data_IF_504210112428
#
_entry.id   IF_504210112428
#
_cell.length_a   1.000
_cell.length_b   1.000
_cell.length_c   1.000
_cell.angle_alpha   90.00
_cell.angle_beta   90.00
_cell.angle_gamma   90.00
#
_symmetry.space_group_name_H-M   'P 1'
#
loop_
_entity.id
_entity.type
_entity.pdbx_description
1 polymer ?
#
# COMPACT_ATOMS: atom_id res chain seq x y z
N UNK A 1 7.91 42.57 -32.50
CA UNK A 1 8.85 41.98 -31.57
C UNK A 1 8.11 41.75 -30.31
N UNK A 2 7.44 40.57 -29.54
CA UNK A 2 6.33 40.47 -28.36
C UNK A 2 7.82 39.45 -27.73
N UNK A 3 8.43 39.53 -26.85
CA UNK A 3 9.55 38.93 -26.23
C UNK A 3 8.09 38.09 -25.25
N UNK A 4 8.20 36.57 -25.82
CA UNK A 4 7.85 35.82 -24.67
C UNK A 4 8.13 35.23 -23.77
N UNK A 5 9.25 35.92 -22.59
CA UNK A 5 9.48 35.14 -21.12
C UNK A 5 8.90 33.74 -21.19
N UNK A 6 9.74 32.76 -21.30
CA UNK A 6 9.66 31.25 -20.99
C UNK A 6 9.76 31.43 -19.00
N UNK A 7 9.25 31.86 -18.85
CA UNK A 7 9.09 31.67 -16.73
C UNK A 7 9.36 30.08 -16.98
N UNK A 8 10.53 29.46 -16.92
CA UNK A 8 10.56 27.85 -16.31
C UNK A 8 10.60 27.70 -15.01
N UNK A 9 9.19 27.12 -14.90
CA UNK A 9 9.04 27.22 -13.65
C UNK A 9 10.25 26.28 -13.29
N UNK A 10 10.44 26.36 -11.98
CA UNK A 10 11.76 25.57 -11.27
C UNK A 10 10.65 25.19 -10.32
N UNK A 11 10.91 23.33 -10.68
CA UNK A 11 10.13 22.64 -9.69
C UNK A 11 11.21 22.58 -8.78
N UNK A 12 10.90 23.26 -7.91
CA UNK A 12 11.62 23.38 -6.84
C UNK A 12 11.40 22.92 -5.52
N UNK A 13 11.33 21.22 -5.34
CA UNK A 13 11.32 20.53 -4.07
C UNK A 13 12.65 20.44 -3.59
N UNK A 14 12.92 21.43 -2.51
CA UNK A 14 13.90 22.04 -1.59
C UNK A 14 14.53 20.49 -1.06
N UNK A 15 13.64 19.56 -1.02
CA UNK A 15 14.30 18.05 -0.10
C UNK A 15 13.25 16.83 -1.19
N UNK A 16 13.66 16.64 -2.32
CA UNK A 16 13.49 15.57 -3.05
C UNK A 16 13.17 14.38 -2.28
N UNK A 17 14.03 13.78 -1.29
CA UNK A 17 14.09 12.62 -0.16
C UNK A 17 12.84 12.58 0.27
N UNK A 18 12.77 14.35 1.33
CA UNK A 18 11.70 14.16 1.85
C UNK A 18 9.68 14.45 1.60
N UNK A 19 9.90 14.29 0.29
CA UNK A 19 8.34 13.99 -0.33
C UNK A 19 8.75 12.79 -0.76
N UNK A 20 9.66 12.14 -1.23
CA UNK A 20 9.14 10.78 -1.77
C UNK A 20 9.41 9.95 -0.13
N UNK A 21 9.67 10.18 1.03
CA UNK A 21 9.42 9.38 2.41
C UNK A 21 8.04 9.70 2.60
N UNK A 22 7.34 10.79 2.18
CA UNK A 22 6.04 11.23 2.46
C UNK A 22 4.94 10.09 2.05
N UNK A 23 5.13 9.79 0.64
CA UNK A 23 4.68 8.70 -0.32
C UNK A 23 4.23 7.31 0.38
N UNK A 24 5.58 6.94 1.58
CA UNK A 24 5.38 5.62 2.25
C UNK A 24 4.41 5.63 3.43
N UNK A 25 3.33 5.01 3.27
CA UNK A 25 2.31 4.90 4.15
C UNK A 25 3.22 4.49 5.97
N UNK A 26 2.36 5.37 6.27
CA UNK A 26 2.80 5.51 8.13
C UNK A 26 3.12 4.11 9.13
N UNK A 27 3.72 4.25 9.97
CA UNK A 27 3.47 2.52 10.86
C UNK A 27 1.93 2.22 11.29
N UNK A 28 0.90 3.19 11.12
CA UNK A 28 -0.23 3.34 11.78
C UNK A 28 -1.25 2.59 10.40
N UNK A 29 -0.87 3.41 9.14
CA UNK A 29 -1.47 2.94 7.91
C UNK A 29 -1.12 1.22 7.45
N UNK A 30 0.19 0.89 8.13
CA UNK A 30 0.37 -0.04 7.78
C UNK A 30 0.68 -1.14 8.77
N UNK A 31 -0.69 -0.73 9.62
CA UNK A 31 -1.40 -1.51 10.98
C UNK A 31 -1.15 -3.12 10.55
N UNK A 32 -2.05 -3.36 9.53
CA UNK A 32 -2.85 -4.35 8.90
C UNK A 32 -1.68 -5.50 9.16
N UNK A 33 -0.64 -5.20 8.72
CA UNK A 33 0.59 -6.12 8.39
C UNK A 33 0.92 -7.07 9.67
N UNK A 34 0.15 -6.05 10.51
CA UNK A 34 0.30 -7.02 12.24
C UNK A 34 -0.53 -7.66 12.45
N UNK A 35 -1.42 -7.96 12.10
CA UNK A 35 -2.68 -9.09 11.62
C UNK A 35 -1.80 -9.85 11.48
N UNK A 36 -1.60 -11.33 12.35
CA UNK A 36 -1.46 -12.69 12.05
C UNK A 36 -1.88 -13.47 10.92
N UNK A 37 -1.95 -12.96 10.09
CA UNK A 37 -2.58 -13.95 8.99
C UNK A 37 -2.36 -15.15 8.57
N UNK A 38 -3.08 -15.67 7.70
CA UNK A 38 -3.23 -17.07 7.57
C UNK A 38 -3.05 -16.97 5.95
N UNK A 39 -1.95 -17.75 5.26
CA UNK A 39 -1.41 -18.00 3.91
C UNK A 39 -2.82 -18.89 3.30
N UNK A 40 -3.01 -20.04 4.53
CA UNK A 40 -3.94 -21.41 3.88
C UNK A 40 -4.96 -21.20 4.60
N UNK A 41 -6.14 -20.93 2.86
CA UNK A 41 -7.39 -20.92 3.07
C UNK A 41 -8.02 -21.63 3.95
N UNK A 42 -8.01 -22.94 3.89
CA UNK A 42 -8.64 -24.47 4.30
C UNK A 42 -7.97 -24.53 6.08
N UNK A 43 -6.84 -24.19 6.62
CA UNK A 43 -6.27 -24.11 8.26
C UNK A 43 -7.63 -22.86 8.47
N UNK A 44 -7.31 -21.44 7.65
CA UNK A 44 -8.67 -20.68 8.04
C UNK A 44 -9.94 -21.18 8.42
N UNK A 45 -10.18 -21.70 7.26
CA UNK A 45 -12.02 -22.11 7.50
C UNK A 45 -11.75 -23.31 8.38
N UNK A 46 -11.39 -23.78 8.89
CA UNK A 46 -11.15 -25.12 9.31
C UNK A 46 -11.37 -24.39 10.89
N UNK A 47 -10.20 -24.02 11.27
CA UNK A 47 -10.32 -22.68 12.68
C UNK A 47 -11.72 -21.78 13.15
N UNK A 48 -11.83 -20.91 11.95
CA UNK A 48 -13.52 -19.94 12.16
C UNK A 48 -14.28 -21.37 12.07
N UNK A 49 -14.76 -22.50 11.82
CA UNK A 49 -15.65 -23.60 12.02
C UNK A 49 -15.58 -23.92 13.64
N UNK A 50 -14.23 -23.83 14.01
CA UNK A 50 -14.17 -24.86 15.29
C UNK A 50 -14.00 -24.06 16.32
N UNK A 51 -14.24 -22.76 16.04
CA UNK A 51 -14.08 -21.48 17.23
C UNK A 51 -15.61 -20.60 16.81
N UNK A 52 -16.55 -21.05 15.76
CA UNK A 52 -17.65 -20.49 15.93
C UNK A 52 -17.86 -18.52 15.59
N UNK A 53 -16.24 -18.17 14.52
CA UNK A 53 -16.45 -17.27 14.49
C UNK A 53 -16.23 -17.06 12.47
N UNK A 54 -16.61 -15.58 12.23
CA UNK A 54 -16.85 -15.26 10.93
C UNK A 54 -14.93 -15.04 10.38
N UNK A 55 -14.88 -15.57 9.65
CA UNK A 55 -13.80 -15.30 9.14
C UNK A 55 -13.63 -13.63 7.95
N UNK A 56 -12.87 -13.10 8.26
CA UNK A 56 -12.49 -11.83 7.40
C UNK A 56 -11.20 -12.48 6.27
N UNK A 57 -11.71 -12.77 4.94
CA UNK A 57 -10.98 -13.01 3.37
C UNK A 57 -10.45 -11.84 2.88
N UNK A 58 -9.10 -11.30 3.04
CA UNK A 58 -8.48 -10.51 2.58
C UNK A 58 -7.79 -10.76 1.17
N UNK A 59 -8.51 -10.53 0.06
CA UNK A 59 -7.49 -11.08 -1.03
C UNK A 59 -7.51 -10.01 -2.11
N UNK A 60 -6.74 -9.64 -2.72
CA UNK A 60 -6.13 -8.82 -4.40
C UNK A 60 -7.14 -9.54 -5.12
N UNK A 61 -7.71 -9.02 -5.66
CA UNK A 61 -8.32 -9.66 -7.69
C UNK A 61 -7.33 -8.76 -7.89
N UNK A 62 -6.13 -9.07 -7.77
CA UNK A 62 -5.43 -8.18 -9.47
C UNK A 62 -4.68 -9.99 -9.81
N UNK A 63 -4.10 -9.90 -10.91
CA UNK A 63 -3.18 -10.63 -12.10
C UNK A 63 -1.69 -10.56 -10.82
N UNK A 64 -1.61 -11.95 -10.15
CA UNK A 64 -0.50 -11.67 -8.80
C UNK A 64 0.47 -10.58 -9.01
N UNK A 65 0.92 -10.29 -8.17
CA UNK A 65 2.60 -9.83 -7.80
C UNK A 65 3.09 -9.89 -8.94
N UNK A 66 3.48 -8.00 -8.98
CA UNK A 66 4.68 -8.05 -10.13
C UNK A 66 6.48 -9.01 -9.74
N UNK A 67 5.98 -9.91 -9.41
CA UNK A 67 7.49 -11.03 -9.30
C UNK A 67 7.00 -11.46 -10.37
N UNK A 68 7.67 -10.81 -11.02
CA UNK A 68 8.77 -11.66 -12.40
C UNK A 68 10.07 -11.74 -11.61
#
# INVERSE_FOLDING_TARGET
MIAVFAAAVALGGNDLQAEINDLWPSDDEYAWMRVGWTLDLFEARRRSQREGKPMLLWMMNGHPTGCT
#
